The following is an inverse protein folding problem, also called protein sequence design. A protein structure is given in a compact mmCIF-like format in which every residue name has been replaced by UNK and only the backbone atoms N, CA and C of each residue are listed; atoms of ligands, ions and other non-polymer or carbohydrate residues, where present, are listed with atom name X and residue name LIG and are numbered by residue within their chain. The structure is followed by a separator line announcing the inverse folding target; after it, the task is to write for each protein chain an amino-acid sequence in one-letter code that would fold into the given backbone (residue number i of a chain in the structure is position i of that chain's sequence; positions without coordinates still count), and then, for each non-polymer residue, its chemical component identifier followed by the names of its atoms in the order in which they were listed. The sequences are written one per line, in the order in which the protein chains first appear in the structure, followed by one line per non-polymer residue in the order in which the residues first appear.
data_IF_795385725690
#
_entry.id   IF_795385725690
#
_cell.length_a   1.000
_cell.length_b   1.000
_cell.length_c   1.000
_cell.angle_alpha   90.00
_cell.angle_beta   90.00
_cell.angle_gamma   90.00
#
_symmetry.space_group_name_H-M   'P 1'
#
loop_
_entity.id
_entity.type
_entity.pdbx_description
1 polymer ?
#
# COMPACT_ATOMS: atom_id res chain seq x y z
N UNK A 1 -3.42 9.41 -22.43
CA UNK A 1 -4.55 8.94 -21.74
C UNK A 1 -4.37 10.12 -20.17
N UNK A 2 -5.51 10.59 -19.88
CA UNK A 2 -5.38 11.24 -18.38
C UNK A 2 -5.78 10.86 -17.85
N UNK A 3 -5.22 9.19 -16.98
CA UNK A 3 -6.31 8.56 -15.92
C UNK A 3 -6.65 9.46 -14.88
N UNK A 4 -7.55 10.07 -14.61
CA UNK A 4 -8.38 10.53 -13.29
C UNK A 4 -8.11 9.59 -11.97
N UNK A 5 -7.06 10.57 -11.14
CA UNK A 5 -6.79 9.56 -9.91
C UNK A 5 -7.93 9.03 -9.40
N UNK A 6 -8.28 7.87 -8.84
CA UNK A 6 -9.07 7.05 -8.29
C UNK A 6 -9.30 7.64 -6.97
N UNK A 7 -8.15 8.26 -6.33
CA UNK A 7 -8.37 8.95 -4.85
C UNK A 7 -9.36 10.13 -5.11
N UNK A 8 -9.54 10.85 -6.32
CA UNK A 8 -10.26 12.46 -6.26
C UNK A 8 -11.73 12.19 -7.14
N UNK A 9 -11.93 10.68 -7.52
CA UNK A 9 -13.13 10.78 -8.34
C UNK A 9 -14.47 10.15 -7.27
N UNK A 10 -14.89 11.02 -7.17
CA UNK A 10 -15.91 11.27 -6.40
C UNK A 10 -17.24 10.18 -6.76
N UNK A 11 -16.97 9.12 -7.38
CA UNK A 11 -17.85 7.68 -7.89
C UNK A 11 -18.07 6.88 -6.66
N UNK A 12 -19.07 6.71 -6.35
CA UNK A 12 -19.31 5.41 -5.47
C UNK A 12 -18.30 4.05 -5.57
N UNK A 13 -18.78 4.13 -6.67
CA UNK A 13 -18.00 2.34 -7.24
C UNK A 13 -16.61 2.33 -7.51
N UNK A 14 -15.84 3.54 -7.82
CA UNK A 14 -14.94 4.13 -7.62
C UNK A 14 -14.06 4.54 -6.44
N UNK A 15 -14.59 4.83 -5.03
CA UNK A 15 -14.40 4.99 -4.15
C UNK A 15 -14.08 3.46 -2.97
N UNK A 16 -15.03 3.04 -3.23
CA UNK A 16 -15.00 1.31 -2.59
C UNK A 16 -14.20 0.49 -3.59
N UNK A 17 -13.91 0.26 -5.20
CA UNK A 17 -12.28 0.10 -5.37
C UNK A 17 -11.19 0.28 -4.70
N UNK A 18 -11.08 1.96 -4.35
CA UNK A 18 -10.02 2.51 -3.93
C UNK A 18 -9.60 1.33 -2.21
N UNK A 19 -10.78 1.86 -1.54
CA UNK A 19 -10.97 0.97 -0.14
C UNK A 19 -10.24 -0.49 -0.07
N UNK A 20 -10.92 -1.08 -1.18
CA UNK A 20 -10.50 -2.35 -1.22
C UNK A 20 -9.26 -2.88 -1.65
N UNK A 21 -8.79 -1.73 -2.49
CA UNK A 21 -6.80 -1.82 -2.84
C UNK A 21 -6.32 -1.31 -1.62
N UNK A 22 -6.67 -0.69 -0.77
CA UNK A 22 -5.89 0.07 0.43
C UNK A 22 -5.71 -1.38 1.42
N UNK A 23 -7.21 -2.21 1.77
CA UNK A 23 -7.16 -2.95 2.68
C UNK A 23 -6.26 -4.60 2.32
N UNK A 24 -6.61 -5.00 1.01
CA UNK A 24 -5.50 -5.53 0.17
C UNK A 24 -3.86 -5.38 0.66
N UNK A 25 -3.39 -4.24 0.31
CA UNK A 25 -2.32 -3.63 0.45
C UNK A 25 -2.01 -3.78 1.95
N UNK A 26 -2.88 -3.64 2.96
CA UNK A 26 -2.28 -3.48 4.63
C UNK A 26 -2.24 -5.06 4.76
N UNK A 27 -3.06 -6.19 4.60
CA UNK A 27 -3.63 -7.32 4.48
C UNK A 27 -1.76 -7.96 3.99
N UNK A 28 -1.52 -7.54 2.44
CA UNK A 28 0.28 -8.22 2.44
C UNK A 28 1.17 -7.68 3.16
N UNK A 29 1.29 -6.12 3.77
CA UNK A 29 1.76 -5.91 4.86
C UNK A 29 2.24 -6.67 5.84
N UNK A 30 0.83 -7.16 6.36
CA UNK A 30 0.43 -7.78 7.92
C UNK A 30 1.44 -9.34 7.04
N UNK A 31 0.79 -9.87 6.15
CA UNK A 31 1.39 -11.15 5.79
C UNK A 31 3.06 -11.02 5.44
N UNK A 32 3.62 -9.98 4.95
CA UNK A 32 5.26 -9.92 4.81
C UNK A 32 5.49 -9.70 5.93
N UNK A 33 5.30 -9.06 6.94
CA UNK A 33 5.78 -9.21 8.83
C UNK A 33 5.41 -10.45 8.83
N UNK A 34 4.62 -10.97 9.02
CA UNK A 34 4.45 -12.27 9.65
C UNK A 34 5.16 -13.43 9.53
N UNK A 35 5.59 -13.18 7.91
CA UNK A 35 6.10 -14.57 7.35
C UNK A 35 7.92 -14.04 7.38
N UNK A 36 8.08 -13.00 7.74
CA UNK A 36 9.64 -12.47 7.15
C UNK A 36 9.81 -12.29 5.85
N UNK A 37 9.07 -12.05 4.65
CA UNK A 37 8.90 -12.03 3.38
C UNK A 37 8.72 -11.13 2.93
N UNK A 38 9.46 -10.44 1.99
CA UNK A 38 9.64 -8.99 0.99
C UNK A 38 8.25 -9.00 0.07
N UNK A 39 7.96 -8.13 -0.13
CA UNK A 39 6.68 -7.63 -1.34
C UNK A 39 7.42 -6.83 -2.45
N UNK A 40 7.06 -7.09 -3.41
CA UNK A 40 7.93 -6.98 -4.79
C UNK A 40 6.66 -6.42 -5.73
N UNK A 41 6.99 -5.08 -5.89
CA UNK A 41 6.26 -3.80 -6.70
C UNK A 41 6.76 -3.90 -7.91
N UNK A 42 6.10 -3.32 -9.24
CA UNK A 42 6.86 -2.91 -9.48
C UNK A 42 6.06 -1.22 -10.07
N UNK A 43 7.05 -0.46 -9.83
CA UNK A 43 7.07 1.52 -9.75
C UNK A 43 7.43 1.93 -10.93
N UNK A 44 6.93 2.56 -11.93
CA UNK A 44 7.08 3.38 -13.39
C UNK A 44 8.15 2.43 -14.38
N UNK A 45 7.69 0.95 -14.38
CA UNK A 45 8.16 -0.25 -15.00
C UNK A 45 9.36 -0.84 -14.38
N UNK A 46 9.81 -0.34 -13.35
CA UNK A 46 10.88 -0.79 -12.45
C UNK A 46 10.64 -1.23 -11.07
N UNK A 47 10.82 -3.22 -11.13
CA UNK A 47 10.92 -3.84 -9.95
C UNK A 47 11.71 -3.27 -8.81
N UNK A 48 10.55 -3.32 -7.72
CA UNK A 48 11.25 -2.52 -6.33
C UNK A 48 11.19 -3.52 -5.48
N UNK A 49 11.55 -3.72 -4.56
CA UNK A 49 11.41 -4.61 -3.42
C UNK A 49 11.60 -3.90 -2.33
N UNK A 50 10.60 -4.78 -1.23
CA UNK A 50 9.96 -3.89 0.22
C UNK A 50 10.14 -4.88 1.00
N UNK A 51 11.74 -4.69 1.78
CA UNK A 51 11.58 -5.70 3.16
C UNK A 51 10.68 -5.74 3.86
N UNK A 52 10.50 -6.50 4.62
CA UNK A 52 9.45 -6.53 6.08
C UNK A 52 10.36 -5.69 7.30
N UNK A 53 11.47 -5.59 7.22
CA UNK A 53 11.75 -4.77 8.29
C UNK A 53 11.57 -2.86 7.46
N UNK A 54 11.94 -3.28 6.42
CA UNK A 54 11.40 -1.80 6.12
C UNK A 54 10.09 -1.37 6.35
N UNK A 55 9.31 -2.16 5.96
CA UNK A 55 7.45 -2.19 6.11
C UNK A 55 7.40 -1.56 7.68
N UNK A 56 7.97 -2.54 8.42
CA UNK A 56 8.13 -1.80 10.56
C UNK A 56 8.66 -0.92 10.78
N UNK A 57 9.36 -0.35 9.95
CA UNK A 57 9.81 0.96 10.36
C UNK A 57 8.94 1.82 9.79
N UNK A 58 8.44 2.16 8.42
CA UNK A 58 7.42 2.69 8.05
C UNK A 58 6.32 2.64 8.78
N UNK A 59 5.80 1.64 9.34
CA UNK A 59 4.94 1.62 10.35
C UNK A 59 4.62 2.11 11.66
N UNK A 60 5.94 1.92 12.29
CA UNK A 60 5.96 2.46 13.50
C UNK A 60 6.34 3.82 13.16
N UNK A 61 6.92 4.77 12.53
CA UNK A 61 6.85 5.83 12.08
C UNK A 61 5.54 6.34 11.26
N UNK A 62 4.68 6.08 10.89
CA UNK A 62 3.11 6.30 10.44
C UNK A 62 2.57 5.89 12.10
N UNK A 63 2.84 5.40 13.34
CA UNK A 63 1.84 5.45 14.32
C UNK A 63 2.58 6.69 14.93
N UNK A 64 3.68 7.01 15.59
CA UNK A 64 4.89 8.29 15.66
C UNK A 64 4.19 9.53 15.03
N UNK A 65 3.70 9.51 13.74
CA UNK A 65 3.27 10.84 13.45
C UNK A 65 1.83 10.83 13.62
N UNK A 66 0.79 9.79 14.37
CA UNK A 66 -0.32 10.14 14.25
C UNK A 66 -0.52 11.03 15.88
N UNK A 67 -1.00 12.20 15.85
CA UNK A 67 -1.45 12.90 17.24
C UNK A 67 -2.75 12.22 18.03
#
# INVERSE_FOLDING_TARGET
MNPKDIRTLSKPDLACSYAAMERAALAAQDLALQTNTGIVVSIDGKTVELSAQLIKMRDEEAKASKP
#
